data_IF_480813596806
#
_entry.id   IF_480813596806
#
_cell.length_a   1.000
_cell.length_b   1.000
_cell.length_c   1.000
_cell.angle_alpha   90.00
_cell.angle_beta   90.00
_cell.angle_gamma   90.00
#
_symmetry.space_group_name_H-M   'P 1'
#
loop_
_entity.id
_entity.type
_entity.pdbx_description
1 polymer ?
#
# COMPACT_ATOMS: atom_id res chain seq x y z
N UNK A 1 0.35 -6.26 -19.53
CA UNK A 1 0.01 -4.06 -19.76
C UNK A 1 1.79 -3.48 -18.90
N UNK A 2 2.43 -3.07 -20.04
CA UNK A 2 3.36 -2.02 -19.88
C UNK A 2 3.27 -1.18 -19.28
N UNK A 3 4.20 -0.36 -18.08
CA UNK A 3 3.99 1.14 -17.38
C UNK A 3 3.40 2.11 -18.66
N UNK A 4 4.15 2.22 -19.81
CA UNK A 4 3.48 3.52 -20.58
C UNK A 4 2.14 3.55 -21.20
N UNK A 5 1.61 1.97 -21.46
CA UNK A 5 0.41 1.44 -21.49
C UNK A 5 -0.13 1.95 -20.60
N UNK A 6 -0.30 2.07 -19.26
CA UNK A 6 -0.96 2.28 -18.24
C UNK A 6 -1.32 4.06 -17.76
N UNK A 7 -0.13 3.89 -18.24
CA UNK A 7 -0.28 6.45 -18.02
C UNK A 7 -1.01 6.66 -19.93
N UNK A 8 -0.92 5.89 -20.67
CA UNK A 8 -1.22 5.91 -21.72
C UNK A 8 -3.17 6.12 -21.62
N UNK A 9 -3.37 4.75 -21.32
CA UNK A 9 -4.90 4.80 -20.43
C UNK A 9 -5.11 5.77 -19.53
N UNK A 10 -4.56 6.05 -18.52
CA UNK A 10 -4.93 7.14 -17.68
C UNK A 10 -4.83 8.13 -18.37
N UNK A 11 -4.40 8.49 -19.62
CA UNK A 11 -4.21 10.14 -20.19
C UNK A 11 -5.71 10.00 -20.66
N UNK A 12 -5.75 9.14 -21.27
CA UNK A 12 -6.89 8.67 -22.71
C UNK A 12 -8.25 8.96 -21.30
N UNK A 13 -8.56 8.49 -20.20
CA UNK A 13 -9.54 8.60 -19.12
C UNK A 13 -9.50 10.28 -18.72
N UNK A 14 -8.56 10.75 -18.49
CA UNK A 14 -8.50 11.93 -18.15
C UNK A 14 -9.52 12.81 -19.79
N UNK A 15 -8.98 12.30 -20.81
CA UNK A 15 -9.19 13.63 -21.85
C UNK A 15 -11.06 12.94 -22.17
N UNK A 16 -11.16 11.80 -21.81
CA UNK A 16 -12.67 11.45 -22.37
C UNK A 16 -13.25 12.41 -20.99
N UNK A 17 -12.85 12.63 -19.92
CA UNK A 17 -14.20 12.87 -18.68
C UNK A 17 -13.84 14.59 -19.27
N UNK A 18 -12.93 15.01 -19.78
CA UNK A 18 -12.49 16.35 -19.91
C UNK A 18 -13.28 16.73 -21.69
N UNK A 19 -13.70 15.74 -22.17
CA UNK A 19 -14.12 15.86 -24.00
C UNK A 19 -15.83 16.32 -22.95
N UNK A 20 -16.12 15.22 -22.38
CA UNK A 20 -17.56 15.98 -21.56
C UNK A 20 -18.21 16.71 -20.81
N UNK A 21 -16.95 18.05 -20.95
CA UNK A 21 -17.27 18.78 -20.12
C UNK A 21 -16.66 18.90 -18.25
N UNK A 22 -16.20 17.70 -17.90
CA UNK A 22 -15.94 16.87 -16.77
C UNK A 22 -14.46 17.36 -16.12
N UNK A 23 -13.86 16.94 -14.67
CA UNK A 23 -13.13 17.86 -14.21
C UNK A 23 -12.90 16.45 -13.02
N UNK A 24 -11.72 15.59 -13.96
CA UNK A 24 -10.81 15.30 -12.73
C UNK A 24 -10.13 15.33 -11.56
N UNK A 25 -11.11 15.92 -10.36
CA UNK A 25 -10.65 15.96 -9.35
C UNK A 25 -9.19 15.26 -8.15
N UNK A 26 -9.84 14.23 -8.30
CA UNK A 26 -9.10 12.84 -7.50
C UNK A 26 -9.02 11.67 -8.39
N UNK A 27 -7.66 10.73 -8.27
CA UNK A 27 -7.07 10.02 -8.44
C UNK A 27 -7.15 8.64 -7.57
N UNK A 28 -7.92 7.62 -7.25
CA UNK A 28 -7.62 6.79 -6.64
C UNK A 28 -6.82 5.42 -6.88
N UNK A 29 -5.51 5.03 -6.26
CA UNK A 29 -4.66 3.93 -7.14
C UNK A 29 -4.15 3.51 -5.93
N UNK A 30 -4.08 2.01 -6.34
CA UNK A 30 -3.09 0.79 -5.71
C UNK A 30 -1.40 1.80 -5.70
N UNK A 31 -0.59 1.19 -4.76
CA UNK A 31 0.62 1.16 -4.76
C UNK A 31 1.24 -0.60 -4.83
N UNK A 32 0.64 -1.55 -4.17
CA UNK A 32 0.23 -3.03 -4.64
C UNK A 32 -0.87 -3.39 -4.51
N UNK A 33 -1.58 -3.92 -6.03
CA UNK A 33 -2.93 -4.34 -6.46
C UNK A 33 -3.09 -5.81 -5.37
N UNK A 34 -3.72 -5.96 -4.88
CA UNK A 34 -4.51 -7.05 -4.25
C UNK A 34 -4.43 -8.68 -4.97
N UNK A 35 -5.41 -8.27 -6.05
CA UNK A 35 -5.23 -9.48 -6.73
C UNK A 35 -5.03 -8.99 -8.40
N UNK A 36 -4.00 -9.48 -9.73
CA UNK A 36 -2.89 -10.60 -9.30
C UNK A 36 -1.88 -9.19 -7.72
N UNK A 37 -1.37 -9.93 -7.30
CA UNK A 37 -0.20 -8.98 -6.20
C UNK A 37 0.77 -8.31 -7.31
N UNK A 38 0.67 -7.53 -8.15
CA UNK A 38 1.27 -6.40 -8.53
C UNK A 38 1.57 -4.94 -7.85
N UNK A 39 3.02 -4.65 -8.32
CA UNK A 39 3.36 -2.87 -7.43
C UNK A 39 3.07 -2.46 -8.74
N UNK A 40 2.11 -1.37 -8.55
CA UNK A 40 1.83 0.04 -9.94
C UNK A 40 2.86 0.86 -9.82
N UNK A 41 3.26 1.35 -10.82
CA UNK A 41 4.36 2.16 -11.06
C UNK A 41 3.83 3.82 -10.20
N UNK A 42 3.23 3.58 -8.61
CA UNK A 42 2.47 4.62 -7.92
C UNK A 42 3.21 5.88 -8.28
N UNK A 43 4.69 5.73 -8.18
CA UNK A 43 5.09 7.10 -7.76
C UNK A 43 5.42 7.91 -9.14
N UNK A 44 5.59 7.48 -10.10
CA UNK A 44 4.82 7.79 -11.42
C UNK A 44 3.55 8.00 -12.07
N UNK A 45 2.57 7.87 -11.34
CA UNK A 45 1.25 8.39 -11.69
C UNK A 45 0.93 9.30 -10.66
N UNK A 46 1.58 9.17 -9.43
CA UNK A 46 2.06 10.56 -8.20
C UNK A 46 2.06 11.95 -9.00
N UNK A 47 3.68 11.54 -9.49
CA UNK A 47 3.96 12.68 -10.52
C UNK A 47 3.20 13.35 -11.62
N UNK A 48 2.19 12.20 -12.32
CA UNK A 48 1.38 12.60 -13.32
C UNK A 48 0.49 13.31 -12.87
N UNK A 49 0.01 13.01 -11.92
CA UNK A 49 -1.23 13.44 -11.65
C UNK A 49 -1.34 14.91 -10.97
N UNK A 50 0.05 15.03 -10.36
CA UNK A 50 0.57 16.42 -9.53
C UNK A 50 0.89 17.47 -10.52
N UNK A 51 1.12 17.03 -12.01
CA UNK A 51 1.33 17.63 -13.53
C UNK A 51 -0.15 18.42 -14.18
N UNK A 52 -0.80 17.59 -13.65
CA UNK A 52 -2.87 18.01 -13.91
C UNK A 52 -3.08 18.49 -13.06
N UNK A 53 -2.71 19.11 -11.95
CA UNK A 53 -3.41 19.28 -10.53
C UNK A 53 -4.78 18.53 -10.44
N UNK A 54 -4.16 16.98 -10.41
CA UNK A 54 -5.25 16.38 -9.88
C UNK A 54 -5.17 15.26 -9.16
N UNK A 55 -5.62 15.92 -7.30
CA UNK A 55 -5.25 15.57 -6.35
C UNK A 55 -5.28 13.48 -5.98
N UNK A 56 -4.43 13.38 -5.82
CA UNK A 56 -3.29 12.02 -5.46
C UNK A 56 -4.05 10.72 -4.39
N UNK A 57 -4.65 9.60 -4.92
CA UNK A 57 -4.91 9.14 -3.08
C UNK A 57 -4.69 7.33 -3.69
N UNK A 58 -3.33 7.32 -2.88
CA UNK A 58 -3.11 6.32 -2.79
C UNK A 58 -3.30 5.39 -1.87
N UNK A 59 -4.29 3.99 -2.18
CA UNK A 59 -4.58 2.58 -1.15
C UNK A 59 -2.93 2.25 -1.46
N UNK A 60 -2.00 2.25 -0.08
CA UNK A 60 -1.06 1.76 0.43
C UNK A 60 -1.16 0.82 1.16
N UNK A 61 -2.44 0.05 1.42
CA UNK A 61 -2.71 -1.30 1.99
C UNK A 61 -1.99 -2.08 1.96
N UNK A 62 -1.04 -2.68 1.15
CA UNK A 62 0.10 -3.25 0.66
C UNK A 62 1.40 -3.17 1.03
N UNK A 63 1.65 -1.64 1.01
CA UNK A 63 2.86 -1.07 0.13
C UNK A 63 4.03 -1.00 1.50
N UNK A 64 3.06 -0.55 3.05
CA UNK A 64 4.02 0.05 4.03
C UNK A 64 4.31 -1.76 4.61
N UNK A 65 6.18 -1.93 4.97
CA UNK A 65 6.33 -3.02 5.53
C UNK A 65 6.67 -3.81 4.64
N UNK A 66 6.16 -3.85 3.02
CA UNK A 66 6.28 -5.11 2.20
C UNK A 66 6.97 -4.21 0.96
N UNK A 67 7.29 -3.10 0.76
CA UNK A 67 8.46 -2.74 0.27
C UNK A 67 8.83 -1.42 0.75
N UNK A 68 10.14 -0.94 0.29
CA UNK A 68 10.53 0.55 0.90
C UNK A 68 9.77 1.38 0.10
N UNK A 69 9.35 2.66 0.95
CA UNK A 69 8.54 3.46 0.14
C UNK A 69 9.13 4.94 1.32
N UNK A 70 9.60 6.21 0.28
CA UNK A 70 9.20 7.01 0.75
C UNK A 70 8.76 8.41 0.70
N UNK A 71 7.67 8.51 1.75
CA UNK A 71 6.85 9.36 1.69
C UNK A 71 6.80 10.76 1.27
N UNK A 72 7.90 11.07 2.36
CA UNK A 72 8.36 12.34 1.88
C UNK A 72 8.69 12.56 0.67
N UNK A 73 9.39 12.25 -0.53
CA UNK A 73 9.93 11.97 -1.93
C UNK A 73 8.47 11.99 -2.67
N UNK A 74 7.85 10.75 -2.43
CA UNK A 74 6.50 10.46 -2.92
C UNK A 74 5.54 11.57 -2.66
N UNK A 75 5.94 12.10 -1.57
CA UNK A 75 4.61 13.37 -1.32
C UNK A 75 2.80 13.14 -2.22
N UNK A 76 2.53 12.28 -1.63
CA UNK A 76 1.19 12.16 -2.14
C UNK A 76 -0.06 12.94 -1.67
N UNK A 77 -1.22 13.66 -1.97
CA UNK A 77 -2.11 14.16 -1.34
C UNK A 77 -2.84 13.04 -0.28
N UNK A 78 -3.22 11.85 -0.24
CA UNK A 78 -3.65 10.77 0.43
C UNK A 78 -2.70 9.61 0.69
N UNK A 79 -2.24 9.34 1.87
CA UNK A 79 -1.85 7.90 1.65
C UNK A 79 -2.50 6.77 2.28
N UNK A 80 -3.43 6.08 2.39
CA UNK A 80 -4.04 4.88 3.23
C UNK A 80 -3.21 3.95 3.11
N UNK A 81 -2.66 3.14 4.38
CA UNK A 81 -2.37 1.93 4.62
C UNK A 81 -2.40 1.18 5.70
N UNK A 82 -2.30 -0.24 6.01
CA UNK A 82 -2.85 -0.93 6.93
C UNK A 82 -1.33 -2.04 7.36
N UNK A 83 -1.40 -1.16 8.55
CA UNK A 83 -0.16 -1.57 9.47
C UNK A 83 0.15 -3.08 9.80
N UNK A 84 -0.95 -3.94 9.85
CA UNK A 84 -1.59 -5.39 10.22
C UNK A 84 -0.77 -6.03 9.79
N UNK A 85 -0.62 -6.15 8.54
CA UNK A 85 -0.18 -6.32 7.43
C UNK A 85 0.79 -7.05 7.27
N UNK A 86 1.76 -6.02 7.39
CA UNK A 86 3.38 -6.10 7.02
C UNK A 86 4.19 -5.86 8.15
N UNK A 87 3.65 -5.12 9.17
CA UNK A 87 4.04 -4.21 10.39
C UNK A 87 3.74 -4.83 11.46
N UNK A 88 3.40 -5.93 11.62
CA UNK A 88 2.88 -6.74 12.74
C UNK A 88 1.94 -5.90 13.42
N UNK A 89 1.57 -4.76 13.29
CA UNK A 89 1.09 -3.94 14.29
C UNK A 89 -0.70 -3.69 13.31
N UNK A 90 -0.99 -4.42 14.33
CA UNK A 90 -2.53 -4.38 14.23
C UNK A 90 -3.06 -3.05 14.03
N UNK A 91 -3.37 -2.55 12.79
CA UNK A 91 -3.60 -1.27 12.38
C UNK A 91 -4.50 -0.74 10.81
N UNK A 92 -5.18 0.04 10.98
CA UNK A 92 -5.66 1.10 10.32
C UNK A 92 -5.50 2.59 10.35
N UNK A 93 -4.11 2.74 9.14
CA UNK A 93 -4.17 4.29 8.93
C UNK A 93 -4.41 4.99 8.11
N UNK A 94 -5.28 6.28 8.20
CA UNK A 94 -5.61 7.35 7.22
C UNK A 94 -5.10 8.67 7.95
N UNK A 95 -4.38 9.61 6.72
CA UNK A 95 -3.13 10.66 6.87
C UNK A 95 -4.76 11.65 6.86
N UNK A 96 -4.83 12.94 7.11
CA UNK A 96 -5.76 13.67 6.71
C UNK A 96 -5.28 15.25 8.01
N UNK A 97 -4.07 15.42 7.57
CA UNK A 97 -3.31 16.79 8.57
C UNK A 97 -4.27 18.22 8.86
N UNK A 98 -5.90 18.01 8.28
CA UNK A 98 -6.54 18.95 8.83
C UNK A 98 -7.75 18.77 9.65
N UNK A 99 -7.95 17.09 9.49
CA UNK A 99 -9.64 17.12 10.41
C UNK A 99 -9.21 16.38 10.91
N UNK A 100 -7.84 15.91 12.24
CA UNK A 100 -8.35 14.84 13.25
C UNK A 100 -9.02 15.38 13.68
N UNK A 101 -10.18 14.81 13.56
CA UNK A 101 -11.14 14.43 14.73
C UNK A 101 -10.69 13.95 15.51
N UNK A 102 -10.01 14.45 16.89
CA UNK A 102 -9.80 13.96 18.25
C UNK A 102 -11.01 13.14 19.03
N UNK A 103 -11.92 12.61 17.42
CA UNK A 103 -13.05 11.90 18.29
C UNK A 103 -12.96 9.92 18.26
N UNK A 104 -12.80 9.76 19.00
CA UNK A 104 -12.51 7.79 19.40
C UNK A 104 -14.02 7.63 18.74
N UNK A 105 -14.03 6.99 17.74
CA UNK A 105 -15.52 6.72 16.65
C UNK A 105 -16.16 5.76 17.58
N UNK A 106 -16.96 6.04 18.79
CA UNK A 106 -17.23 5.28 19.89
C UNK A 106 -16.39 4.47 20.85
N UNK A 107 -16.73 3.51 21.44
CA UNK A 107 -16.13 2.25 22.64
C UNK A 107 -15.73 1.47 21.47
N UNK A 108 -14.40 1.47 21.38
CA UNK A 108 -13.09 0.51 20.72
C UNK A 108 -12.54 -0.45 21.29
N UNK A 109 -11.84 -1.37 20.65
CA UNK A 109 -10.94 -2.03 21.58
C UNK A 109 -9.52 -1.42 21.00
N UNK A 110 -8.59 -0.71 21.75
CA UNK A 110 -7.38 0.45 21.49
C UNK A 110 -6.07 -0.33 21.56
N UNK A 111 -6.32 -1.99 21.93
CA UNK A 111 -4.71 -2.68 22.01
C UNK A 111 -4.26 -2.64 20.80
N UNK A 112 -5.14 -2.65 19.35
CA UNK A 112 -4.49 -2.59 18.16
C UNK A 112 -3.51 -1.36 18.33
N UNK A 113 -3.94 0.03 18.72
CA UNK A 113 -3.35 0.78 18.74
C UNK A 113 -1.94 0.77 19.43
N UNK A 114 -1.95 0.16 20.88
CA UNK A 114 -1.23 0.14 21.47
C UNK A 114 0.44 -1.00 21.34
N UNK A 115 -0.24 -1.77 20.37
CA UNK A 115 0.78 -2.47 20.00
C UNK A 115 1.93 -2.44 19.16
N UNK A 116 1.88 -0.59 18.22
CA UNK A 116 2.13 -0.21 17.92
C UNK A 116 4.12 -0.02 18.27
N UNK A 117 4.39 -0.06 19.30
CA UNK A 117 5.60 0.56 19.73
C UNK A 117 6.45 -0.53 19.91
N UNK A 118 5.50 -1.68 20.43
CA UNK A 118 6.65 -3.09 20.77
C UNK A 118 6.79 -3.08 18.95
N UNK A 119 6.28 -3.64 18.57
CA UNK A 119 6.60 -4.39 17.06
C UNK A 119 7.04 -3.33 16.37
N UNK A 120 7.45 -1.87 16.56
CA UNK A 120 8.24 -1.16 16.10
C UNK A 120 9.86 -1.41 16.66
N UNK A 121 9.80 -1.75 18.25
CA UNK A 121 10.86 -2.25 18.83
C UNK A 121 11.25 -3.35 18.12
N UNK A 122 10.41 -4.54 17.97
CA UNK A 122 10.85 -5.55 17.73
C UNK A 122 11.92 -5.79 16.10
N UNK A 123 11.00 -4.82 15.25
CA UNK A 123 11.62 -4.21 13.68
C UNK A 123 12.85 -3.74 14.23
N UNK A 124 13.44 -2.85 15.06
CA UNK A 124 14.63 -2.49 15.12
C UNK A 124 15.71 -3.74 15.94
N UNK A 125 14.77 -4.37 16.50
CA UNK A 125 15.84 -5.44 17.44
C UNK A 125 16.40 -6.79 16.08
N UNK A 126 15.38 -6.96 15.19
CA UNK A 126 15.94 -7.69 14.19
C UNK A 126 16.70 -6.65 13.03
N UNK A 127 17.71 -5.34 13.51
CA UNK A 127 17.96 -4.97 12.07
C UNK A 127 17.04 -4.27 10.97
N UNK A 128 15.88 -3.82 11.48
CA UNK A 128 15.07 -2.84 10.54
C UNK A 128 14.56 -3.79 9.56
N UNK A 129 13.66 -2.67 8.86
CA UNK A 129 12.74 -3.43 7.59
C UNK A 129 13.60 -3.99 6.54
N UNK A 130 14.93 -3.72 6.24
CA UNK A 130 16.10 -4.39 5.71
C UNK A 130 16.06 -5.97 5.25
N UNK A 131 16.30 -6.12 6.82
CA UNK A 131 16.38 -7.99 6.32
C UNK A 131 14.96 -8.77 6.04
N UNK A 132 13.83 -7.91 6.74
CA UNK A 132 12.25 -8.19 6.40
C UNK A 132 12.16 -8.60 4.41
N UNK A 133 12.64 -7.06 3.77
CA UNK A 133 12.28 -7.50 2.34
C UNK A 133 12.96 -8.29 2.05
N UNK A 134 14.69 -8.29 2.17
CA UNK A 134 15.57 -9.30 1.60
C UNK A 134 15.11 -10.69 1.66
N UNK A 135 14.60 -11.32 2.92
CA UNK A 135 13.96 -12.46 2.94
C UNK A 135 12.63 -12.45 2.34
N UNK A 136 11.54 -11.81 2.30
CA UNK A 136 10.26 -11.32 1.66
C UNK A 136 10.29 -12.18 0.44
N UNK A 137 11.74 -11.34 -0.75
CA UNK A 137 12.18 -11.17 -1.80
C UNK A 137 12.37 -12.69 -2.23
N UNK A 138 13.36 -12.86 -1.47
CA UNK A 138 14.09 -14.17 -1.55
C UNK A 138 12.84 -15.12 -1.65
N UNK A 139 12.30 -14.82 -0.84
CA UNK A 139 11.07 -16.46 -0.76
C UNK A 139 10.11 -16.65 -2.32
N UNK A 140 9.99 -15.00 -2.21
CA UNK A 140 8.84 -15.44 -3.70
C UNK A 140 9.75 -15.82 -4.65
N UNK A 141 10.79 -15.64 -5.22
CA UNK A 141 11.63 -16.65 -6.09
C UNK A 141 11.67 -17.93 -5.82
N UNK A 142 11.76 -18.61 -4.94
CA UNK A 142 11.45 -19.57 -4.43
C UNK A 142 10.49 -20.85 -4.64
N UNK A 143 10.51 -21.36 -5.59
CA UNK A 143 9.25 -22.04 -6.37
C UNK A 143 8.70 -22.59 -5.32
N UNK A 144 7.03 -22.77 -5.58
CA UNK A 144 6.57 -23.37 -4.33
C UNK A 144 6.44 -24.80 -4.38
N UNK A 145 6.86 -24.82 -3.81
CA UNK A 145 6.99 -26.77 -3.57
C UNK A 145 5.68 -26.88 -2.75
N UNK A 146 4.62 -27.89 -3.49
CA UNK A 146 3.74 -27.99 -2.48
C UNK A 146 4.19 -29.11 -1.44
N UNK A 147 3.82 -28.44 0.03
CA UNK A 147 3.52 -29.51 0.83
C UNK A 147 2.68 -30.91 0.68
N UNK A 148 2.88 -32.10 0.28
CA UNK A 148 1.93 -32.60 -0.05
C UNK A 148 2.40 -33.42 1.36
N UNK A 149 1.20 -33.18 2.23
CA UNK A 149 0.71 -33.75 3.29
C UNK A 149 0.46 -35.29 2.94
N UNK A 150 1.32 -35.98 2.91
CA UNK A 150 1.06 -37.47 3.04
C UNK A 150 1.33 -37.76 4.52
N UNK A 151 -0.40 -38.03 4.66
CA UNK A 151 -0.62 -38.33 5.94
C UNK A 151 -0.97 -39.71 5.35
N UNK A 152 -0.24 -40.47 5.74
CA UNK A 152 -0.95 -42.40 6.03
C UNK A 152 -2.02 -42.49 6.54
N UNK A 153 -3.20 -43.03 5.68
CA UNK A 153 -4.22 -43.21 6.66
C UNK A 153 -4.37 -44.36 7.24
N UNK A 154 -4.25 -44.94 8.45
CA UNK A 154 -3.63 -45.84 9.04
C UNK A 154 -5.35 -46.82 8.66
N UNK A 155 -5.17 -47.86 8.39
CA UNK A 155 -5.88 -48.93 8.32
C UNK A 155 -6.63 -49.06 9.16
#
# INVERSE_FOLDING_TARGET
MSEAELLSRVADCIEKVENEDGEVVLAVYDGIVSIPSIILPFEKLTRYFESKNILSCIDGAQVIGAIPVNLPTLAPDFFITNPHKWLCIQLLHQRVESWIHKTRPGTSDVTNYLCAPSSLELIDQIGGLTPLWNTTITLRKVPFKHFHHDNPVHE
#
